data_IF_382840777208
#
_entry.id   IF_382840777208
#
_cell.length_a   1.000
_cell.length_b   1.000
_cell.length_c   1.000
_cell.angle_alpha   90.00
_cell.angle_beta   90.00
_cell.angle_gamma   90.00
#
_symmetry.space_group_name_H-M   'P 1'
#
loop_
_entity.id
_entity.type
_entity.pdbx_description
1 polymer ?
#
# COMPACT_ATOMS: atom_id res chain seq x y z
N UNK A 1 7.71 8.11 14.43
CA UNK A 1 7.29 8.35 13.52
C UNK A 1 7.24 8.43 12.12
N UNK A 2 8.03 7.25 11.89
CA UNK A 2 8.63 7.60 10.68
C UNK A 2 8.38 6.08 9.42
N UNK A 3 7.24 5.18 9.88
CA UNK A 3 6.61 4.54 9.20
C UNK A 3 5.74 4.51 8.55
N UNK A 4 5.27 5.80 9.14
CA UNK A 4 3.59 6.30 8.43
C UNK A 4 3.65 7.23 6.70
N UNK A 5 4.99 7.40 6.92
CA UNK A 5 5.57 8.64 5.92
C UNK A 5 5.61 7.50 4.93
N UNK A 6 6.59 6.14 4.93
CA UNK A 6 7.26 5.54 4.40
C UNK A 6 6.39 4.86 3.60
N UNK A 7 4.93 3.94 3.79
CA UNK A 7 3.97 3.64 3.63
C UNK A 7 3.31 4.09 2.49
N UNK A 8 2.84 5.76 3.01
CA UNK A 8 2.38 6.77 2.03
C UNK A 8 3.52 6.84 0.82
N UNK A 9 4.71 7.03 0.96
CA UNK A 9 5.27 7.15 -0.27
C UNK A 9 5.18 5.93 -1.08
N UNK A 10 5.34 4.80 -0.27
CA UNK A 10 5.16 3.12 -0.97
C UNK A 10 3.41 3.32 -1.93
N UNK A 11 2.82 4.07 -1.18
CA UNK A 11 1.37 3.71 -1.80
C UNK A 11 1.51 4.54 -3.29
N UNK A 12 2.10 5.99 -3.05
CA UNK A 12 2.31 7.21 -4.17
C UNK A 12 3.21 6.52 -5.38
N UNK A 13 4.20 5.79 -4.92
CA UNK A 13 5.24 5.50 -5.94
C UNK A 13 4.45 4.08 -6.76
N UNK A 14 3.67 3.45 -5.93
CA UNK A 14 3.21 2.02 -6.78
C UNK A 14 1.74 2.74 -7.85
N UNK A 15 0.72 3.54 -7.54
CA UNK A 15 -0.13 4.51 -7.96
C UNK A 15 0.36 5.47 -8.86
N UNK A 16 1.68 5.94 -9.08
CA UNK A 16 1.98 6.51 -9.90
C UNK A 16 3.08 5.61 -11.26
N UNK A 17 3.47 4.50 -11.05
CA UNK A 17 2.92 3.36 -11.65
C UNK A 17 2.53 2.32 -12.47
N UNK A 18 1.05 3.15 -12.08
CA UNK A 18 -0.01 2.37 -12.63
C UNK A 18 -0.61 1.10 -11.56
N UNK A 19 -0.34 0.93 -10.42
CA UNK A 19 -1.14 -0.17 -9.63
C UNK A 19 -2.08 0.21 -8.61
N UNK A 20 -3.03 -0.36 -8.86
CA UNK A 20 -3.90 -0.20 -7.65
C UNK A 20 -3.87 -0.44 -6.48
N UNK A 21 -3.52 0.14 -5.43
CA UNK A 21 -3.42 0.01 -4.05
C UNK A 21 -4.64 -0.05 -2.95
N UNK A 22 -4.97 -1.36 -2.82
CA UNK A 22 -6.17 -0.88 -1.74
C UNK A 22 -5.73 -1.05 0.19
N UNK A 23 -6.23 -0.63 0.73
CA UNK A 23 -5.49 -0.88 2.61
C UNK A 23 -6.92 -1.31 2.88
N UNK A 24 -6.57 -2.43 3.65
CA UNK A 24 -7.91 -3.49 4.85
C UNK A 24 -7.55 -3.31 6.39
N UNK A 25 -8.33 -2.70 7.00
CA UNK A 25 -7.83 -3.08 8.52
C UNK A 25 -9.42 -2.69 9.18
N UNK A 26 -9.16 -3.15 10.64
CA UNK A 26 -10.54 -3.32 11.53
C UNK A 26 -9.78 -2.30 12.37
N UNK A 27 -11.47 -2.03 13.23
CA UNK A 27 -12.84 -1.91 12.74
C UNK A 27 -12.89 -1.97 11.21
N UNK A 28 -14.16 -1.70 10.84
CA UNK A 28 -14.72 -1.54 9.88
C UNK A 28 -15.17 0.42 9.92
N UNK A 29 -14.12 0.95 10.79
CA UNK A 29 -14.96 2.44 11.70
C UNK A 29 -14.97 3.43 10.71
N UNK A 30 -15.55 3.53 9.66
CA UNK A 30 -15.57 5.00 8.93
C UNK A 30 -15.05 5.30 7.95
N UNK A 31 -15.49 6.09 6.62
CA UNK A 31 -15.06 6.44 5.73
C UNK A 31 -14.08 7.88 6.24
N UNK A 32 -13.10 7.40 6.87
CA UNK A 32 -12.29 8.79 7.04
C UNK A 32 -11.47 9.49 5.89
N UNK A 33 -11.96 10.09 4.92
CA UNK A 33 -10.85 11.35 4.59
C UNK A 33 -9.60 11.28 4.80
N UNK A 34 -9.02 11.50 3.66
CA UNK A 34 -7.47 12.10 3.88
C UNK A 34 -7.03 12.67 4.81
N UNK A 35 -6.51 11.12 5.44
CA UNK A 35 -5.25 11.14 6.96
C UNK A 35 -4.99 9.85 7.58
N UNK A 36 -3.36 9.56 6.76
CA UNK A 36 -2.55 8.62 7.10
C UNK A 36 -2.97 7.92 8.19
N UNK A 37 -4.25 7.19 7.97
CA UNK A 37 -4.40 6.08 8.80
C UNK A 37 -3.73 4.55 7.95
N UNK A 38 -2.42 3.96 8.44
CA UNK A 38 -1.66 2.81 8.05
C UNK A 38 -3.18 1.61 7.93
N UNK A 39 -3.09 0.85 6.86
CA UNK A 39 -3.93 -0.30 7.03
C UNK A 39 -3.04 -1.30 7.66
N UNK A 40 -4.27 -2.19 8.05
CA UNK A 40 -3.66 -3.51 8.73
C UNK A 40 -2.85 -4.29 7.07
N UNK A 41 -3.60 -4.53 6.53
CA UNK A 41 -3.10 -4.91 5.45
C UNK A 41 -3.18 -4.42 3.80
N UNK A 42 -2.48 -4.44 3.30
CA UNK A 42 -2.62 -4.17 1.62
C UNK A 42 -2.95 -4.97 0.39
N UNK A 43 -3.38 -4.85 -0.77
CA UNK A 43 -3.37 -5.58 -1.84
C UNK A 43 -3.11 -4.45 -3.36
N UNK A 44 -1.87 -5.17 -3.81
CA UNK A 44 -1.82 -4.29 -5.19
C UNK A 44 -1.68 -4.87 -5.99
N UNK A 45 -2.41 -4.61 -7.41
CA UNK A 45 -2.93 -4.58 -8.31
C UNK A 45 -2.64 -4.34 -9.61
N UNK A 46 -1.67 -5.02 -10.81
CA UNK A 46 -1.58 -4.36 -12.01
C UNK A 46 -2.43 -5.27 -13.10
N UNK A 47 -3.28 -5.22 -13.95
CA UNK A 47 -3.76 -6.43 -14.77
C UNK A 47 -3.40 -7.47 -14.34
N UNK A 48 -2.96 -8.61 -14.72
CA UNK A 48 -3.02 -9.75 -14.11
C UNK A 48 -1.75 -9.78 -12.73
N UNK A 49 -1.21 -8.81 -12.78
CA UNK A 49 -0.36 -8.63 -11.34
C UNK A 49 -1.08 -8.84 -10.04
N UNK A 50 -1.06 -9.26 -8.78
CA UNK A 50 -1.73 -9.47 -7.54
C UNK A 50 -1.04 -9.88 -6.32
N UNK A 51 -0.42 -9.24 -6.00
CA UNK A 51 -0.05 -9.71 -4.26
C UNK A 51 -0.73 -10.36 -3.44
N UNK A 52 -2.06 -10.55 -3.52
CA UNK A 52 -3.08 -10.61 -2.73
C UNK A 52 -2.55 -10.06 -1.38
N UNK A 53 -3.38 -10.53 -0.37
CA UNK A 53 -3.03 -9.45 0.86
C UNK A 53 -2.03 -9.75 1.95
N UNK A 54 -1.20 -8.26 1.69
CA UNK A 54 0.12 -8.10 2.10
C UNK A 54 0.30 -7.48 3.34
N UNK A 55 1.04 -6.93 4.02
CA UNK A 55 1.39 -6.46 5.25
C UNK A 55 1.86 -5.64 4.63
N UNK A 56 2.41 -4.18 6.09
CA UNK A 56 2.81 -3.24 5.52
C UNK A 56 4.32 -3.04 4.70
N UNK A 57 4.96 -4.14 5.75
CA UNK A 57 6.47 -4.13 5.58
C UNK A 57 6.42 -4.75 4.18
N UNK A 58 5.34 -6.01 4.06
CA UNK A 58 6.10 -6.47 2.48
C UNK A 58 5.48 -5.44 1.28
N UNK A 59 4.77 -4.65 1.95
CA UNK A 59 4.56 -3.54 0.39
C UNK A 59 5.46 -2.44 0.40
N UNK A 60 6.57 -2.81 1.54
CA UNK A 60 7.65 -1.69 1.17
C UNK A 60 8.69 -2.76 0.19
N UNK A 61 8.91 -4.00 0.39
CA UNK A 61 9.40 -4.62 0.03
C UNK A 61 9.13 -4.82 -1.99
N UNK A 62 7.92 -4.59 -2.14
CA UNK A 62 7.23 -4.24 -3.37
C UNK A 62 7.44 -3.40 -4.35
N UNK A 63 7.81 -2.72 -3.43
CA UNK A 63 8.41 -0.84 -4.18
C UNK A 63 9.97 -1.25 -4.07
N UNK A 64 10.51 -1.71 -3.44
CA UNK A 64 11.83 -1.91 -3.57
C UNK A 64 12.42 -2.69 -4.55
N UNK A 65 11.77 -4.03 -5.04
CA UNK A 65 11.68 -4.68 -5.87
C UNK A 65 11.48 -4.06 -7.69
N UNK A 66 10.23 -3.32 -7.79
CA UNK A 66 9.93 -2.64 -8.63
C UNK A 66 10.80 -1.19 -9.21
N UNK A 67 11.78 -0.62 -8.05
CA UNK A 67 12.60 0.30 -7.94
C UNK A 67 14.03 0.19 -8.94
N UNK A 68 14.60 -1.86 -8.63
CA UNK A 68 15.83 -2.10 -9.17
C UNK A 68 15.41 -3.03 -10.52
N UNK A 69 14.13 -2.14 -11.13
CA UNK A 69 13.99 -2.82 -12.67
C UNK A 69 13.73 -1.71 -13.56
#
# INVERSE_FOLDING_TARGET
METHSKIGQAINYLQAKGFLVKGYGYPESESHHSGESIADQYRVLQGDYDTGMIAPMELMQVVEQLQQE
#
